data_IF_272640102894
#
_entry.id   IF_272640102894
#
_cell.length_a   1.000
_cell.length_b   1.000
_cell.length_c   1.000
_cell.angle_alpha   90.00
_cell.angle_beta   90.00
_cell.angle_gamma   90.00
#
_symmetry.space_group_name_H-M   'P 1'
#
loop_
_entity.id
_entity.type
_entity.pdbx_description
1 polymer ?
#
# COMPACT_ATOMS: atom_id res chain seq x y z
N UNK A 1 1.01 -0.04 -5.12
CA UNK A 1 1.74 1.25 -3.91
C UNK A 1 3.16 1.62 -4.98
N UNK A 2 3.07 2.82 -5.07
CA UNK A 2 4.50 2.94 -5.24
C UNK A 2 5.54 3.12 -3.98
N UNK A 3 6.45 3.27 -4.44
CA UNK A 3 7.44 3.18 -3.52
C UNK A 3 7.78 3.95 -2.00
N UNK A 4 7.10 5.55 -2.10
CA UNK A 4 7.20 6.46 -1.68
C UNK A 4 5.78 6.18 -0.56
N UNK A 5 4.85 5.90 -1.35
CA UNK A 5 3.78 5.75 -0.43
C UNK A 5 4.41 4.25 0.60
N UNK A 6 4.72 3.24 0.01
CA UNK A 6 5.00 2.23 1.18
C UNK A 6 5.97 2.74 2.30
N UNK A 7 7.05 3.91 1.53
CA UNK A 7 7.95 4.23 2.43
C UNK A 7 7.54 5.08 3.52
N UNK A 8 6.43 6.14 3.05
CA UNK A 8 5.77 7.04 4.07
C UNK A 8 5.30 6.27 4.88
N UNK A 9 4.27 4.73 4.67
CA UNK A 9 3.21 4.07 5.53
C UNK A 9 3.87 3.24 6.09
N UNK A 10 5.18 3.17 6.09
CA UNK A 10 6.03 1.91 6.73
C UNK A 10 6.69 2.77 8.21
N UNK A 11 7.01 4.06 7.51
CA UNK A 11 7.92 5.25 8.56
C UNK A 11 6.10 5.74 9.81
N UNK A 12 4.88 5.70 9.44
CA UNK A 12 4.35 6.10 10.29
C UNK A 12 3.69 4.81 10.98
N UNK A 13 3.97 3.69 10.67
CA UNK A 13 3.53 2.52 10.89
C UNK A 13 4.73 2.35 11.96
N UNK A 14 6.03 2.54 12.01
CA UNK A 14 6.98 2.61 12.88
C UNK A 14 6.85 3.58 14.09
N UNK A 15 6.73 4.81 13.53
CA UNK A 15 6.59 5.56 14.91
C UNK A 15 5.48 6.88 13.92
N UNK A 16 4.50 7.04 14.37
CA UNK A 16 3.20 7.94 13.67
C UNK A 16 3.64 9.91 14.18
N UNK A 17 4.61 9.66 14.93
CA UNK A 17 4.57 11.83 15.32
C UNK A 17 5.91 11.77 14.41
N UNK A 18 6.42 10.97 13.74
CA UNK A 18 7.57 11.81 12.62
C UNK A 18 7.51 12.41 11.50
N UNK A 19 8.52 13.87 11.86
CA UNK A 19 8.08 14.44 10.34
C UNK A 19 9.75 14.26 9.65
N UNK A 20 9.62 14.29 8.39
CA UNK A 20 10.56 14.26 7.71
C UNK A 20 10.37 14.89 6.30
N UNK A 21 11.14 15.06 4.96
CA UNK A 21 11.13 15.86 3.80
C UNK A 21 11.86 14.40 2.59
N UNK A 22 11.44 13.76 2.10
CA UNK A 22 12.40 12.75 1.54
C UNK A 22 12.61 13.97 0.14
N UNK A 23 14.07 13.71 -0.65
CA UNK A 23 14.25 14.11 -1.66
C UNK A 23 14.39 12.96 -2.55
N UNK A 24 14.11 13.08 -3.95
CA UNK A 24 13.91 12.17 -4.80
C UNK A 24 12.56 11.34 -5.22
N UNK A 25 12.58 10.42 -6.06
CA UNK A 25 11.75 9.96 -6.45
C UNK A 25 11.17 8.72 -5.69
N UNK A 26 12.02 7.53 -4.71
CA UNK A 26 12.46 6.39 -4.80
C UNK A 26 13.24 6.18 -3.35
N UNK A 27 13.14 5.62 -2.29
CA UNK A 27 13.76 5.07 -1.06
C UNK A 27 13.91 3.75 -1.52
N UNK A 28 15.00 3.22 -2.03
CA UNK A 28 15.27 2.18 -2.23
C UNK A 28 16.53 1.10 -1.50
N UNK A 29 17.57 1.70 -0.53
CA UNK A 29 18.66 1.49 -0.07
C UNK A 29 18.89 1.85 0.96
N UNK A 30 19.60 1.88 1.95
CA UNK A 30 20.66 2.58 3.01
C UNK A 30 21.28 3.31 2.59
N UNK A 31 21.97 3.62 1.69
CA UNK A 31 22.51 5.13 0.92
C UNK A 31 21.37 6.03 0.58
N UNK A 32 20.10 5.25 0.18
CA UNK A 32 19.05 6.58 -0.41
C UNK A 32 18.43 6.87 1.26
N UNK A 33 18.81 5.74 2.14
CA UNK A 33 17.70 6.77 3.37
C UNK A 33 18.61 7.06 4.34
N UNK A 34 19.79 7.09 4.11
CA UNK A 34 21.18 8.11 4.26
C UNK A 34 21.00 9.33 4.32
N UNK A 35 21.01 9.46 2.54
CA UNK A 35 20.93 10.36 1.43
C UNK A 35 20.04 11.52 1.31
N UNK A 36 18.95 10.94 0.84
CA UNK A 36 17.35 11.50 0.30
C UNK A 36 17.08 11.98 1.63
N UNK A 37 16.94 11.70 3.17
CA UNK A 37 15.97 12.07 4.07
C UNK A 37 16.82 13.11 4.54
N UNK A 38 15.57 14.26 5.56
CA UNK A 38 15.93 15.09 5.79
C UNK A 38 14.98 15.12 7.01
N UNK A 39 14.89 15.40 8.51
CA UNK A 39 14.73 14.41 9.62
C UNK A 39 14.15 15.86 10.37
N UNK A 40 13.21 16.12 10.87
CA UNK A 40 12.38 17.75 11.52
C UNK A 40 13.17 17.05 12.77
N UNK A 41 14.07 18.03 13.24
CA UNK A 41 14.17 17.90 14.85
C UNK A 41 13.47 18.59 15.63
N UNK A 42 13.49 20.56 15.24
CA UNK A 42 12.77 21.41 16.31
C UNK A 42 12.24 22.09 15.50
N UNK A 43 11.69 23.47 15.87
CA UNK A 43 11.19 24.47 15.57
C UNK A 43 12.55 25.45 16.58
N UNK A 44 13.49 26.31 15.53
CA UNK A 44 14.09 27.74 15.80
C UNK A 44 13.56 28.60 15.48
N UNK A 45 13.43 29.90 16.40
CA UNK A 45 12.66 31.19 15.83
C UNK A 45 11.82 31.16 14.40
N UNK A 46 10.60 30.07 14.50
CA UNK A 46 9.89 30.53 13.67
C UNK A 46 10.35 29.14 12.12
N UNK A 47 11.79 29.01 12.39
CA UNK A 47 12.54 28.04 11.43
C UNK A 47 12.22 26.52 12.06
N UNK A 48 12.35 25.82 10.75
CA UNK A 48 12.63 24.43 10.95
C UNK A 48 13.94 24.03 11.22
N UNK A 49 14.37 23.81 12.46
CA UNK A 49 15.80 23.10 11.97
C UNK A 49 15.63 21.36 11.83
N UNK A 50 16.15 20.94 10.77
CA UNK A 50 16.27 19.62 10.16
C UNK A 50 17.75 19.06 9.86
N UNK A 51 18.02 17.55 10.21
CA UNK A 51 19.30 17.04 10.12
C UNK A 51 19.36 16.14 8.85
N UNK A 52 20.37 15.72 8.28
CA UNK A 52 20.80 13.75 7.52
C UNK A 52 20.72 13.02 8.67
N UNK A 53 21.21 13.22 9.51
CA UNK A 53 21.43 11.93 10.45
C UNK A 53 19.99 11.94 11.25
N UNK A 54 19.40 10.44 11.06
CA UNK A 54 18.35 9.63 11.32
C UNK A 54 18.55 10.14 13.19
N UNK A 55 17.20 10.74 13.63
CA UNK A 55 17.38 11.19 15.28
C UNK A 55 16.88 10.41 15.86
N UNK A 56 16.01 9.15 15.29
CA UNK A 56 15.42 8.08 15.80
C UNK A 56 15.46 6.68 15.75
N UNK A 57 15.70 6.25 17.14
CA UNK A 57 16.38 5.20 16.91
C UNK A 57 15.26 3.92 16.97
N UNK A 58 13.75 4.28 16.91
CA UNK A 58 13.00 3.57 16.43
C UNK A 58 13.05 2.78 14.94
N UNK A 59 13.35 3.70 14.04
CA UNK A 59 13.24 3.87 12.65
C UNK A 59 14.71 3.45 12.44
N UNK A 60 15.22 2.56 11.37
CA UNK A 60 16.21 1.80 11.00
C UNK A 60 15.60 1.44 9.46
N UNK A 61 16.91 1.48 8.67
CA UNK A 61 16.30 1.04 7.66
C UNK A 61 15.69 -0.31 7.59
N UNK A 62 16.61 -1.30 8.04
CA UNK A 62 16.22 -2.66 8.15
C UNK A 62 14.96 -3.02 8.47
N UNK A 63 14.17 -1.94 9.39
CA UNK A 63 12.82 -2.08 9.92
C UNK A 63 11.75 -1.00 8.53
N UNK A 64 12.38 -0.01 8.23
CA UNK A 64 11.68 0.40 6.91
C UNK A 64 11.41 -0.78 5.96
N UNK A 65 12.27 -1.59 5.31
CA UNK A 65 12.55 -2.34 4.21
C UNK A 65 11.88 -3.31 5.05
N UNK A 66 11.63 -3.75 5.64
CA UNK A 66 10.90 -5.25 6.16
C UNK A 66 9.71 -4.44 6.49
N UNK A 67 8.96 -3.60 6.70
CA UNK A 67 7.52 -2.83 6.87
C UNK A 67 7.27 -2.54 5.02
N UNK A 68 8.14 -2.09 4.95
CA UNK A 68 7.76 -1.86 3.02
C UNK A 68 7.45 -3.10 2.19
N UNK A 69 8.24 -4.51 2.72
CA UNK A 69 8.19 -5.71 2.09
C UNK A 69 6.34 -6.60 2.45
N UNK A 70 6.25 -6.35 4.08
CA UNK A 70 5.29 -6.60 4.54
C UNK A 70 4.03 -5.63 3.84
N UNK A 71 3.84 -4.36 3.28
CA UNK A 71 3.03 -3.77 2.83
C UNK A 71 2.55 -4.37 1.22
N UNK A 72 3.87 -4.33 0.92
CA UNK A 72 3.94 -4.36 -0.78
C UNK A 72 3.27 -6.28 -0.95
N UNK A 73 3.59 -7.20 0.43
CA UNK A 73 2.93 -8.54 0.03
C UNK A 73 1.52 -8.56 0.96
N UNK A 74 0.91 -7.79 1.84
CA UNK A 74 -0.46 -7.69 2.04
C UNK A 74 -1.54 -6.41 0.86
N UNK A 75 -0.58 -6.27 0.05
CA UNK A 75 -1.13 -5.53 -1.38
C UNK A 75 -1.53 -6.71 -2.35
N UNK A 76 -0.49 -7.23 -2.60
CA UNK A 76 -0.24 -8.57 -3.45
C UNK A 76 -1.27 -9.96 -3.21
N UNK A 77 -1.76 -9.87 -1.92
CA UNK A 77 -2.90 -11.03 -1.22
C UNK A 77 -4.00 -10.25 -1.68
N UNK A 78 -4.30 -9.26 -2.10
CA UNK A 78 -5.63 -8.76 -2.27
C UNK A 78 -6.07 -8.66 -3.35
N UNK A 79 -4.82 -8.78 -4.62
CA UNK A 79 -4.60 -8.89 -6.16
C UNK A 79 -6.31 -9.78 -6.86
N UNK A 80 -6.32 -10.61 -6.22
CA UNK A 80 -7.53 -11.52 -6.50
C UNK A 80 -8.77 -10.92 -6.30
N UNK A 81 -8.97 -9.89 -5.38
CA UNK A 81 -10.22 -9.31 -5.16
C UNK A 81 -9.95 -8.01 -5.72
N UNK A 82 -9.11 -7.43 -6.30
CA UNK A 82 -9.26 -6.13 -7.18
C UNK A 82 -10.20 -6.51 -8.80
N UNK A 83 -8.94 -7.93 -8.84
CA UNK A 83 -9.37 -8.59 -10.10
C UNK A 83 -10.99 -8.72 -10.41
N UNK A 84 -11.34 -9.48 -9.47
CA UNK A 84 -12.95 -10.01 -8.91
C UNK A 84 -13.76 -9.29 -9.14
N UNK A 85 -13.57 -7.89 -8.78
CA UNK A 85 -14.33 -6.92 -8.54
C UNK A 85 -14.68 -5.86 -10.13
N UNK A 86 -13.36 -6.25 -10.49
CA UNK A 86 -13.96 -5.90 -12.50
C UNK A 86 -14.40 -6.43 -13.10
N UNK A 87 -14.21 -7.68 -13.21
CA UNK A 87 -14.65 -8.86 -13.89
C UNK A 87 -16.42 -9.24 -13.23
N UNK A 88 -16.85 -9.15 -12.46
CA UNK A 88 -18.24 -9.76 -11.37
C UNK A 88 -19.02 -8.59 -12.48
N UNK A 89 -20.15 -9.18 -12.70
CA UNK A 89 -21.23 -8.87 -13.63
C UNK A 89 -21.63 -7.32 -12.38
N UNK A 90 -22.23 -6.22 -13.54
CA UNK A 90 -22.30 -5.09 -12.60
C UNK A 90 -23.77 -5.06 -11.80
N UNK A 91 -23.63 -4.25 -10.49
CA UNK A 91 -25.22 -4.06 -10.21
C UNK A 91 -26.67 -4.10 -10.68
N UNK A 92 -26.20 -3.30 -12.17
CA UNK A 92 -27.44 -3.36 -12.58
C UNK A 92 -27.52 -4.65 -13.83
N UNK A 93 -26.64 -4.99 -14.27
CA UNK A 93 -26.93 -7.04 -14.77
C UNK A 93 -27.15 -7.43 -13.75
N UNK A 94 -26.95 -7.82 -12.86
CA UNK A 94 -27.34 -8.10 -11.50
C UNK A 94 -29.21 -8.27 -11.37
N UNK A 95 -29.07 -6.80 -11.64
CA UNK A 95 -30.88 -6.91 -11.26
C UNK A 95 -31.54 -7.59 -12.60
N UNK A 96 -30.93 -7.09 -13.84
CA UNK A 96 -31.50 -7.62 -15.12
C UNK A 96 -31.78 -9.27 -14.82
N UNK A 97 -30.51 -9.72 -14.11
CA UNK A 97 -30.38 -11.09 -14.65
C UNK A 97 -31.79 -12.33 -13.86
N UNK A 98 -32.06 -10.86 -12.40
CA UNK A 98 -32.83 -11.53 -11.62
C UNK A 98 -34.53 -11.09 -11.83
N UNK A 99 -34.49 -9.72 -12.77
CA UNK A 99 -36.20 -9.72 -13.12
C UNK A 99 -36.12 -10.79 -14.26
N UNK A 100 -35.31 -11.06 -15.21
CA UNK A 100 -35.36 -11.73 -16.02
C UNK A 100 -35.40 -13.30 -15.96
N UNK A 101 -35.10 -13.65 -14.70
CA UNK A 101 -35.39 -15.45 -14.02
C UNK A 101 -34.10 -16.15 -14.32
N UNK A 102 -32.94 -15.17 -14.92
CA UNK A 102 -31.29 -15.89 -15.36
C UNK A 102 -30.38 -15.70 -13.89
N UNK A 103 -31.14 -16.49 -12.83
CA UNK A 103 -30.13 -16.21 -11.43
C UNK A 103 -28.85 -17.59 -12.16
N UNK A 104 -29.51 -18.75 -13.21
CA UNK A 104 -28.21 -19.58 -12.83
C UNK A 104 -27.09 -19.22 -14.04
N UNK A 105 -27.35 -18.54 -15.03
CA UNK A 105 -26.55 -17.77 -16.25
C UNK A 105 -25.47 -16.80 -14.99
N UNK A 106 -26.04 -15.92 -14.07
CA UNK A 106 -25.44 -14.96 -12.90
C UNK A 106 -24.29 -15.60 -12.34
N UNK A 107 -24.78 -16.83 -11.89
CA UNK A 107 -23.87 -17.93 -10.98
C UNK A 107 -22.85 -18.49 -11.43
N UNK A 108 -23.47 -18.73 -13.00
CA UNK A 108 -21.97 -19.24 -13.98
C UNK A 108 -20.62 -18.31 -14.24
N UNK A 109 -21.37 -16.90 -14.40
CA UNK A 109 -20.47 -16.03 -14.43
C UNK A 109 -19.89 -15.70 -13.73
N UNK A 110 -20.48 -15.80 -12.42
CA UNK A 110 -19.32 -15.33 -11.02
C UNK A 110 -18.81 -16.21 -10.66
N UNK A 111 -18.47 -17.80 -11.17
CA UNK A 111 -17.78 -18.60 -10.81
C UNK A 111 -16.79 -18.45 -11.44
N UNK A 112 -16.87 -18.25 -12.54
CA UNK A 112 -15.72 -18.08 -13.91
C UNK A 112 -15.09 -16.87 -13.51
N UNK A 113 -15.75 -16.08 -12.91
CA UNK A 113 -14.65 -14.83 -12.37
C UNK A 113 -13.55 -15.45 -11.16
N UNK A 114 -14.34 -16.10 -10.53
CA UNK A 114 -13.56 -16.89 -9.24
C UNK A 114 -12.72 -17.78 -9.84
N UNK A 115 -12.67 -18.75 -10.50
CA UNK A 115 -11.73 -19.79 -11.16
C UNK A 115 -10.48 -18.80 -11.86
N UNK A 116 -10.86 -17.92 -12.59
CA UNK A 116 -10.00 -16.85 -13.35
C UNK A 116 -9.36 -16.32 -12.13
N UNK A 117 -9.62 -15.75 -11.25
CA UNK A 117 -8.99 -14.86 -10.23
C UNK A 117 -8.92 -16.00 -8.55
N UNK A 118 -8.20 -17.27 -8.63
CA UNK A 118 -8.49 -17.78 -7.15
C UNK A 118 -8.09 -16.89 -5.95
N UNK A 119 -8.21 -17.18 -4.85
CA UNK A 119 -7.80 -16.90 -3.77
C UNK A 119 -6.48 -17.49 -3.58
N UNK A 120 -5.36 -17.20 -3.36
CA UNK A 120 -4.05 -16.91 -3.11
C UNK A 120 -4.09 -17.23 -1.46
N UNK A 121 -3.10 -18.61 -1.35
CA UNK A 121 -3.36 -19.22 0.35
C UNK A 121 -4.15 -19.19 0.97
N UNK A 122 -5.38 -19.79 0.65
CA UNK A 122 -6.84 -19.58 0.70
C UNK A 122 -7.02 -21.03 1.46
#
# INVERSE_FOLDING_TARGET
>A
MTNLEKFWTAIINLKSDVKLTVRGDEITSQEDFNNKIEWFVRKENGKAVTTKTNPHSEITWDLVEAEMIRLQAEYDAQDYARNRKEEYPSIEECVHAILDDDLENLQILRQVVKDKFPKENA
#
